data_IF_383027553388
#
_entry.id   IF_383027553388
#
_cell.length_a   1.000
_cell.length_b   1.000
_cell.length_c   1.000
_cell.angle_alpha   90.00
_cell.angle_beta   90.00
_cell.angle_gamma   90.00
#
_symmetry.space_group_name_H-M   'P 1'
#
loop_
_entity.id
_entity.type
_entity.pdbx_description
1 polymer ?
#
# COMPACT_ATOMS: atom_id res chain seq x y z
N UNK A 1 15.54 76.51 -29.71
CA UNK A 1 15.40 75.64 -30.29
C UNK A 1 14.95 74.43 -29.60
N UNK A 2 14.46 74.29 -28.04
CA UNK A 2 14.72 73.12 -27.53
C UNK A 2 13.21 73.06 -27.28
N UNK A 3 11.84 73.60 -27.27
CA UNK A 3 11.11 73.40 -26.87
C UNK A 3 9.75 72.33 -27.34
N UNK A 4 9.93 72.07 -28.15
CA UNK A 4 9.12 71.17 -29.10
C UNK A 4 8.89 69.82 -28.95
N UNK A 5 10.37 69.35 -28.44
CA UNK A 5 10.09 67.75 -27.99
C UNK A 5 9.35 67.16 -27.13
N UNK A 6 8.94 67.70 -25.88
CA UNK A 6 8.68 67.29 -24.24
C UNK A 6 6.40 66.83 -24.82
N UNK A 7 6.24 67.03 -25.62
CA UNK A 7 5.11 67.37 -26.15
C UNK A 7 3.91 65.60 -26.48
N UNK A 8 5.30 64.62 -26.77
CA UNK A 8 4.66 63.94 -27.65
C UNK A 8 4.94 62.11 -26.99
N UNK A 9 5.21 62.30 -25.63
CA UNK A 9 5.21 60.97 -24.81
C UNK A 9 5.11 60.63 -23.52
N UNK A 10 3.50 61.02 -23.69
CA UNK A 10 2.35 60.54 -22.61
C UNK A 10 1.08 60.07 -23.25
N UNK A 11 0.76 58.92 -24.27
CA UNK A 11 0.24 58.32 -24.97
C UNK A 11 0.19 56.75 -24.28
N UNK A 12 -0.18 56.38 -23.37
CA UNK A 12 -0.43 55.12 -23.14
C UNK A 12 -0.81 54.88 -21.79
N UNK A 13 -1.85 55.23 -21.42
CA UNK A 13 -2.73 54.81 -20.24
C UNK A 13 -2.92 53.61 -20.56
N UNK A 14 -2.13 52.25 -19.94
CA UNK A 14 -2.68 51.31 -19.81
C UNK A 14 -4.26 51.06 -18.89
N UNK A 15 -4.90 50.64 -19.42
CA UNK A 15 -6.39 50.14 -18.95
C UNK A 15 -6.16 48.82 -18.70
N UNK A 16 -5.69 48.37 -17.77
CA UNK A 16 -5.59 47.22 -17.43
C UNK A 16 -6.92 47.15 -16.34
N UNK A 17 -7.67 46.64 -16.28
CA UNK A 17 -8.78 46.49 -15.33
C UNK A 17 -8.23 44.73 -14.27
N UNK A 18 -7.68 45.33 -12.96
CA UNK A 18 -7.85 43.90 -12.24
C UNK A 18 -9.08 42.49 -11.87
N UNK A 19 -8.50 41.31 -13.03
CA UNK A 19 -9.77 40.86 -13.40
C UNK A 19 -9.61 39.97 -11.63
N UNK A 20 -10.83 40.34 -11.29
CA UNK A 20 -11.00 39.80 -9.94
C UNK A 20 -11.74 38.46 -9.73
N UNK A 21 -11.36 37.43 -10.14
CA UNK A 21 -12.21 35.99 -10.34
C UNK A 21 -11.74 35.33 -8.82
N UNK A 22 -13.01 35.41 -8.09
CA UNK A 22 -12.88 34.77 -6.36
C UNK A 22 -12.58 33.42 -6.57
N UNK A 23 -11.57 33.86 -5.71
CA UNK A 23 -10.58 32.30 -5.65
C UNK A 23 -11.59 31.24 -4.83
N UNK A 24 -12.33 30.81 -5.32
CA UNK A 24 -12.84 29.57 -4.88
C UNK A 24 -12.09 28.62 -3.61
N UNK A 25 -12.26 28.83 -2.68
CA UNK A 25 -11.45 27.78 -1.63
C UNK A 25 -11.67 26.63 -2.12
N UNK A 26 -10.66 25.41 -2.51
CA UNK A 26 -10.18 24.04 -2.87
C UNK A 26 -10.27 23.63 -1.43
N UNK A 27 -11.76 23.16 -1.78
CA UNK A 27 -12.20 22.35 0.04
C UNK A 27 -11.56 20.83 -0.58
N UNK A 28 -10.87 20.55 0.27
CA UNK A 28 -9.56 18.84 0.36
C UNK A 28 -10.95 17.71 -0.01
N UNK A 29 -10.76 17.16 -0.90
CA UNK A 29 -11.64 16.32 -1.29
C UNK A 29 -11.05 14.73 -0.49
N UNK A 30 -11.57 15.14 0.83
CA UNK A 30 -11.19 13.98 1.96
C UNK A 30 -12.49 12.89 1.46
N UNK A 31 -11.10 11.71 0.75
CA UNK A 31 -11.58 10.65 0.04
C UNK A 31 -12.23 9.88 1.25
N UNK A 32 -13.60 9.42 1.16
CA UNK A 32 -14.21 8.94 2.36
C UNK A 32 -13.52 7.20 2.45
N UNK A 33 -13.32 6.61 4.11
CA UNK A 33 -12.74 5.76 4.13
C UNK A 33 -13.78 5.02 3.43
N UNK A 34 -12.85 3.99 2.35
CA UNK A 34 -13.63 2.93 1.88
C UNK A 34 -13.94 1.64 2.52
N UNK A 35 -15.00 1.91 3.16
CA UNK A 35 -14.93 0.30 3.88
C UNK A 35 -14.83 -1.16 3.31
N UNK A 36 -13.51 -1.04 2.57
CA UNK A 36 -13.08 -2.58 2.18
C UNK A 36 -13.29 -3.83 3.01
N UNK A 37 -14.40 -4.36 2.78
CA UNK A 37 -15.20 -5.69 3.46
C UNK A 37 -14.13 -6.70 2.10
N UNK A 38 -12.57 -6.78 2.50
CA UNK A 38 -12.16 -7.59 1.72
C UNK A 38 -12.35 -8.82 1.93
N UNK A 39 -12.89 -9.48 0.72
CA UNK A 39 -13.41 -10.75 0.73
C UNK A 39 -12.18 -11.75 1.20
N UNK A 40 -12.44 -12.59 2.36
CA UNK A 40 -11.45 -13.37 2.81
C UNK A 40 -10.82 -14.19 1.74
N UNK A 41 -9.71 -14.36 1.62
CA UNK A 41 -9.00 -14.83 0.54
C UNK A 41 -9.27 -16.67 0.61
N UNK A 42 -9.16 -17.60 -0.63
CA UNK A 42 -9.43 -18.80 -0.05
C UNK A 42 -7.61 -19.36 0.83
N UNK A 43 -7.97 -20.62 1.43
CA UNK A 43 -6.94 -20.69 2.07
C UNK A 43 -5.55 -20.90 1.36
N UNK A 44 -4.19 -20.75 2.06
CA UNK A 44 -2.95 -21.07 1.12
C UNK A 44 -3.21 -22.98 0.91
N UNK A 45 -2.47 -22.85 -0.38
CA UNK A 45 -2.51 -24.17 -0.42
C UNK A 45 -1.80 -24.81 0.51
N UNK A 46 -1.75 -26.16 0.91
CA UNK A 46 -0.72 -26.71 1.62
C UNK A 46 -0.01 -27.47 0.92
N UNK A 47 1.59 -27.46 0.67
CA UNK A 47 2.96 -27.81 -0.03
C UNK A 47 3.15 -28.69 1.02
N UNK A 48 3.19 -30.04 0.44
CA UNK A 48 4.39 -31.51 0.96
C UNK A 48 5.83 -30.80 1.13
N UNK A 49 6.62 -30.96 2.65
CA UNK A 49 7.78 -30.87 2.68
C UNK A 49 8.49 -31.69 3.25
N UNK A 50 9.54 -31.97 2.62
CA UNK A 50 10.60 -32.83 3.53
C UNK A 50 11.49 -32.21 4.78
N UNK A 51 11.01 -33.50 5.43
CA UNK A 51 11.66 -33.09 7.03
C UNK A 51 12.62 -32.85 7.07
N UNK A 52 13.84 -33.23 5.94
CA UNK A 52 15.31 -32.94 5.70
C UNK A 52 15.02 -31.52 5.59
N UNK A 53 14.68 -31.32 4.33
CA UNK A 53 14.42 -29.50 4.30
C UNK A 53 13.92 -28.16 5.32
N UNK A 54 12.86 -28.76 6.33
CA UNK A 54 12.45 -27.79 7.28
C UNK A 54 13.28 -27.72 8.25
N UNK A 55 14.33 -28.73 7.89
CA UNK A 55 15.33 -28.23 9.24
C UNK A 55 16.73 -27.41 9.13
N UNK A 56 17.01 -27.70 7.55
CA UNK A 56 17.96 -27.73 6.50
C UNK A 56 18.07 -26.17 6.17
N UNK A 57 16.79 -25.93 5.74
CA UNK A 57 16.11 -24.79 4.84
C UNK A 57 15.80 -24.25 6.11
N UNK A 58 15.75 -22.47 5.70
CA UNK A 58 15.50 -21.18 7.04
C UNK A 58 14.30 -20.98 6.18
N UNK A 59 12.86 -21.88 6.04
CA UNK A 59 12.01 -21.82 5.37
C UNK A 59 10.90 -20.74 5.76
N UNK A 60 10.72 -19.82 5.59
CA UNK A 60 9.18 -18.77 6.17
C UNK A 60 8.02 -19.76 5.34
N UNK A 61 7.81 -20.47 6.85
CA UNK A 61 6.05 -21.27 6.85
C UNK A 61 5.15 -20.32 7.62
N UNK A 62 5.42 -19.75 8.85
CA UNK A 62 4.39 -18.97 9.28
C UNK A 62 4.12 -17.63 9.02
N UNK A 63 3.21 -17.17 9.89
CA UNK A 63 3.34 -15.13 9.52
C UNK A 63 4.27 -14.97 10.16
N UNK A 64 4.29 -15.14 11.22
CA UNK A 64 4.77 -14.67 12.53
C UNK A 64 6.55 -14.43 11.90
N UNK A 65 6.88 -15.06 10.66
CA UNK A 65 8.64 -15.00 10.39
C UNK A 65 8.42 -14.12 8.82
N UNK A 66 6.82 -13.94 8.46
CA UNK A 66 6.68 -12.93 7.03
C UNK A 66 6.66 -12.04 7.41
N UNK A 67 7.47 -11.10 6.18
CA UNK A 67 7.89 -9.64 6.46
C UNK A 67 6.14 -9.07 6.19
N UNK A 68 5.10 -9.74 6.07
CA UNK A 68 4.12 -8.85 5.48
C UNK A 68 3.23 -9.01 6.74
N UNK A 69 3.19 -10.02 7.75
CA UNK A 69 2.68 -9.93 9.13
C UNK A 69 2.73 -8.65 9.82
N UNK A 70 1.70 -7.89 10.42
CA UNK A 70 2.33 -7.05 11.31
C UNK A 70 1.64 -7.56 12.81
N UNK A 71 2.76 -7.86 13.38
CA UNK A 71 2.81 -8.32 14.96
C UNK A 71 1.92 -7.40 15.68
N UNK A 72 1.82 -6.17 15.52
CA UNK A 72 0.81 -4.84 16.45
C UNK A 72 -0.71 -5.13 15.67
N UNK A 73 -0.74 -5.86 14.94
CA UNK A 73 -2.10 -5.74 14.48
C UNK A 73 -3.18 -6.86 14.31
N UNK A 74 -1.95 -7.98 14.39
CA UNK A 74 -1.95 -9.77 14.44
C UNK A 74 -2.89 -9.85 13.33
N UNK A 75 -2.35 -8.96 12.10
CA UNK A 75 -3.08 -9.45 11.11
C UNK A 75 -2.28 -9.42 9.82
N UNK A 76 -2.61 -10.58 8.86
CA UNK A 76 -1.46 -10.69 7.51
C UNK A 76 -2.01 -9.63 6.30
N UNK A 77 -1.11 -8.70 5.92
CA UNK A 77 -1.03 -7.30 4.98
C UNK A 77 -1.45 -8.01 3.95
N UNK A 78 -1.66 -9.47 3.29
CA UNK A 78 -1.83 -10.34 2.38
C UNK A 78 -3.79 -10.31 2.53
N UNK A 79 -3.64 -10.03 3.73
CA UNK A 79 -5.34 -11.00 3.80
C UNK A 79 -6.08 -12.18 4.05
N UNK A 80 -4.91 -13.27 4.94
CA UNK A 80 -5.34 -14.19 5.21
C UNK A 80 -5.40 -14.35 6.84
N UNK A 81 -5.95 -14.96 7.06
CA UNK A 81 -6.40 -15.77 8.68
C UNK A 81 -4.83 -15.80 9.32
N UNK A 82 -4.49 -15.14 10.17
CA UNK A 82 -3.08 -15.18 10.93
C UNK A 82 -3.11 -16.38 11.73
N UNK A 83 -4.72 -16.77 12.37
CA UNK A 83 -4.36 -17.80 13.67
C UNK A 83 -4.36 -19.12 12.80
N UNK A 84 -4.43 -19.83 11.81
CA UNK A 84 -4.24 -20.75 10.77
C UNK A 84 -3.05 -20.82 10.29
N UNK A 85 -1.94 -20.04 10.24
CA UNK A 85 -0.61 -20.05 10.09
C UNK A 85 0.20 -19.27 11.21
N UNK A 86 -0.02 -19.77 12.19
CA UNK A 86 0.93 -20.03 13.49
C UNK A 86 1.77 -20.49 13.39
N UNK A 87 2.98 -20.73 14.22
CA UNK A 87 4.17 -21.86 14.23
C UNK A 87 3.69 -22.54 14.24
N UNK A 88 2.68 -22.49 15.65
CA UNK A 88 2.06 -24.12 16.40
C UNK A 88 1.18 -24.82 15.78
N UNK A 89 0.67 -24.29 14.84
CA UNK A 89 -0.84 -24.99 14.03
C UNK A 89 -0.18 -25.76 12.88
N UNK A 90 1.14 -24.86 12.12
CA UNK A 90 1.78 -25.34 10.81
C UNK A 90 2.49 -26.92 11.50
N UNK A 91 3.06 -26.57 12.50
CA UNK A 91 3.99 -27.39 13.02
C UNK A 91 2.54 -28.67 13.16
N UNK A 92 1.54 -28.51 14.04
CA UNK A 92 0.69 -29.68 14.39
C UNK A 92 0.41 -29.99 12.75
N UNK A 93 -0.08 -29.03 11.91
CA UNK A 93 -0.43 -29.59 10.59
C UNK A 93 0.72 -30.66 10.33
N UNK A 94 1.73 -30.15 9.76
CA UNK A 94 2.42 -30.71 9.28
C UNK A 94 2.81 -32.54 9.66
N UNK A 95 2.76 -32.10 11.54
CA UNK A 95 3.17 -33.75 12.22
C UNK A 95 2.18 -34.50 11.29
N UNK A 96 0.55 -34.15 11.56
CA UNK A 96 -0.31 -34.86 11.21
C UNK A 96 -0.32 -35.08 9.89
N UNK A 97 0.55 -34.39 8.47
CA UNK A 97 -0.06 -34.47 6.89
C UNK A 97 1.05 -34.41 6.58
N UNK A 98 2.58 -34.27 6.84
CA UNK A 98 3.90 -34.08 6.16
C UNK A 98 3.71 -32.77 5.45
N UNK A 99 2.45 -31.65 5.62
CA UNK A 99 2.15 -30.54 4.68
C UNK A 99 2.49 -29.49 5.27
N UNK A 100 2.68 -28.29 4.80
CA UNK A 100 2.28 -26.89 5.35
C UNK A 100 1.67 -25.58 4.17
N UNK A 101 1.35 -24.62 5.03
CA UNK A 101 1.20 -23.65 4.30
C UNK A 101 2.11 -23.10 3.61
N UNK A 102 2.91 -22.79 3.35
CA UNK A 102 4.13 -21.80 2.78
C UNK A 102 3.40 -20.62 2.29
N UNK A 103 3.66 -19.32 2.92
CA UNK A 103 2.94 -18.12 2.40
C UNK A 103 3.80 -17.41 0.90
N UNK A 104 3.56 -18.35 -0.48
CA UNK A 104 3.63 -18.09 -1.37
C UNK A 104 3.64 -16.94 -2.05
N UNK A 105 4.05 -15.36 -1.36
CA UNK A 105 4.08 -14.39 -1.73
C UNK A 105 5.73 -14.51 -2.25
N UNK A 106 6.61 -15.44 -2.91
CA UNK A 106 7.89 -15.21 -3.26
C UNK A 106 7.14 -15.85 -4.96
N UNK A 107 6.38 -16.04 -5.16
CA UNK A 107 5.77 -16.73 -6.50
C UNK A 107 5.66 -15.30 -6.97
N UNK A 108 6.94 -14.28 -7.34
CA UNK A 108 6.69 -13.25 -8.19
C UNK A 108 7.51 -13.94 -9.77
N UNK A 109 6.57 -14.30 -10.52
CA UNK A 109 6.75 -13.90 -12.16
C UNK A 109 6.87 -12.82 -12.34
#
# INVERSE_FOLDING_TARGET
MIIVWLIMNLSKRNNTRPDFTPLRPEIPHEKRPKIINQPERRSIILDGVNPRDLRELSLIYCCEQCSYFSHSLKKCAMGFRFEKHTRENQLRLYDLTGKMALCRSQEID
#
